data_IF_782065839678
#
_entry.id   IF_782065839678
#
_cell.length_a   1.000
_cell.length_b   1.000
_cell.length_c   1.000
_cell.angle_alpha   90.00
_cell.angle_beta   90.00
_cell.angle_gamma   90.00
#
_symmetry.space_group_name_H-M   'P 1'
#
loop_
_entity.id
_entity.type
_entity.pdbx_description
1 polymer ?
#
# COMPACT_ATOMS: atom_id res chain seq x y z
N UNK A 1 -32.34 -10.22 -0.74
CA UNK A 1 -30.88 -10.78 -0.64
C UNK A 1 -30.16 -9.58 -0.77
N UNK A 2 -29.17 -9.27 -0.02
CA UNK A 2 -27.85 -8.00 -0.56
C UNK A 2 -26.90 -8.45 -0.71
N UNK A 3 -26.60 -9.10 -1.61
CA UNK A 3 -24.60 -9.55 -2.19
C UNK A 3 -24.57 -11.04 -1.91
N UNK A 4 -25.94 -11.51 -1.67
CA UNK A 4 -25.30 -12.58 -0.85
C UNK A 4 -25.03 -12.94 0.46
N UNK A 5 -24.98 -11.92 0.90
CA UNK A 5 -24.39 -12.00 2.84
C UNK A 5 -25.77 -11.91 3.74
N UNK A 6 -26.94 -11.42 3.62
CA UNK A 6 -28.29 -11.13 4.36
C UNK A 6 -29.65 -11.39 3.41
N UNK A 7 -30.10 -12.34 3.97
CA UNK A 7 -31.67 -12.61 3.52
C UNK A 7 -32.59 -12.05 4.74
N UNK A 8 -33.41 -11.08 4.22
CA UNK A 8 -34.77 -10.44 4.68
C UNK A 8 -36.17 -11.52 4.13
N UNK A 9 -36.88 -11.49 5.24
CA UNK A 9 -38.31 -11.97 4.85
C UNK A 9 -39.22 -10.28 5.08
N UNK A 10 -40.33 -10.30 4.46
CA UNK A 10 -41.36 -9.91 4.43
C UNK A 10 -42.35 -10.88 4.11
N UNK A 11 -43.57 -11.02 5.61
CA UNK A 11 -44.65 -11.82 5.55
C UNK A 11 -45.73 -10.62 5.27
N UNK A 12 -46.72 -10.97 4.58
CA UNK A 12 -47.91 -9.98 4.48
C UNK A 12 -48.78 -10.48 5.18
N UNK A 13 -49.30 -9.77 6.19
CA UNK A 13 -50.64 -9.98 6.84
C UNK A 13 -51.60 -10.97 6.37
N UNK A 14 -51.65 -11.79 7.01
CA UNK A 14 -52.90 -12.77 7.21
C UNK A 14 -54.70 -12.59 7.50
N UNK A 15 -55.19 -13.68 6.90
CA UNK A 15 -56.98 -13.04 7.31
C UNK A 15 -56.74 -13.03 8.70
N UNK A 16 -58.20 -12.76 9.88
CA UNK A 16 -58.29 -13.64 11.09
C UNK A 16 -58.53 -14.84 10.92
N UNK A 17 -57.69 -15.27 11.95
CA UNK A 17 -57.48 -17.13 12.42
C UNK A 17 -56.57 -17.82 11.55
N UNK A 18 -56.04 -17.27 10.39
CA UNK A 18 -54.58 -17.58 9.84
C UNK A 18 -53.66 -17.40 10.96
N UNK A 19 -52.11 -18.41 10.56
CA UNK A 19 -50.93 -18.22 11.06
C UNK A 19 -49.59 -18.91 10.37
N UNK A 20 -48.80 -18.24 10.33
CA UNK A 20 -47.77 -18.84 9.53
C UNK A 20 -47.22 -19.60 10.42
N UNK A 21 -45.92 -21.04 10.35
CA UNK A 21 -45.71 -21.87 10.99
C UNK A 21 -44.13 -22.03 10.58
N UNK A 22 -43.58 -22.71 11.39
CA UNK A 22 -41.89 -22.33 11.18
C UNK A 22 -41.85 -23.22 10.32
N UNK A 23 -42.58 -24.24 9.63
CA UNK A 23 -41.96 -25.22 8.49
C UNK A 23 -42.14 -24.48 6.85
N UNK A 24 -43.34 -23.30 7.09
CA UNK A 24 -43.74 -22.74 6.37
C UNK A 24 -42.31 -22.00 6.14
N UNK A 25 -41.73 -21.18 6.58
CA UNK A 25 -40.87 -20.08 6.80
C UNK A 25 -39.58 -20.89 6.36
N UNK A 26 -39.00 -21.95 6.96
CA UNK A 26 -38.20 -23.13 6.62
C UNK A 26 -38.52 -23.25 5.29
N UNK A 27 -39.77 -23.46 4.39
CA UNK A 27 -39.87 -24.16 3.29
C UNK A 27 -39.62 -22.93 2.17
N UNK A 28 -39.97 -21.30 2.43
CA UNK A 28 -40.09 -20.09 1.96
C UNK A 28 -38.39 -19.90 1.74
N UNK A 29 -37.48 -20.05 2.85
CA UNK A 29 -35.74 -20.19 2.94
C UNK A 29 -34.95 -20.75 2.11
N UNK A 30 -35.97 -22.30 1.77
CA UNK A 30 -35.12 -23.10 1.34
C UNK A 30 -35.46 -23.05 -0.70
N UNK A 31 -37.05 -22.72 -0.90
CA UNK A 31 -37.20 -22.03 -2.31
C UNK A 31 -36.04 -20.93 -2.87
N UNK A 32 -36.15 -20.14 -1.74
CA UNK A 32 -34.92 -18.60 -1.64
C UNK A 32 -33.68 -19.50 -2.03
N UNK A 33 -32.98 -20.82 -1.89
CA UNK A 33 -31.94 -20.86 -1.52
C UNK A 33 -31.48 -20.70 -0.61
N UNK A 34 -31.87 -20.40 0.73
CA UNK A 34 -31.06 -19.53 1.57
C UNK A 34 -30.97 -21.10 2.83
N UNK A 35 -29.76 -21.51 2.99
CA UNK A 35 -29.21 -22.62 4.06
C UNK A 35 -28.17 -22.20 4.93
N UNK A 36 -27.15 -21.37 4.39
CA UNK A 36 -26.51 -21.13 5.94
C UNK A 36 -27.27 -19.51 6.33
N UNK A 37 -26.70 -19.63 7.45
CA UNK A 37 -26.68 -18.74 8.31
C UNK A 37 -27.93 -18.26 9.35
N UNK A 38 -28.91 -18.76 9.08
CA UNK A 38 -30.15 -18.60 9.44
C UNK A 38 -30.44 -18.78 10.84
N UNK A 39 -31.11 -17.55 11.24
CA UNK A 39 -31.45 -17.16 12.68
C UNK A 39 -32.45 -17.57 13.30
N UNK A 40 -32.81 -19.02 14.01
CA UNK A 40 -33.88 -19.70 14.00
C UNK A 40 -34.42 -19.06 15.13
N UNK A 41 -33.97 -18.27 15.82
CA UNK A 41 -34.38 -17.33 17.19
C UNK A 41 -35.26 -16.35 16.84
N UNK A 42 -34.59 -15.99 15.79
CA UNK A 42 -35.57 -14.90 14.89
C UNK A 42 -36.80 -14.98 14.08
N UNK A 43 -36.51 -16.58 13.36
CA UNK A 43 -37.77 -16.90 12.51
C UNK A 43 -38.94 -17.00 13.45
N UNK A 44 -38.34 -17.63 15.06
CA UNK A 44 -39.69 -18.03 15.78
C UNK A 44 -40.48 -16.55 16.54
N UNK A 45 -39.27 -15.58 16.59
CA UNK A 45 -39.77 -14.28 17.20
C UNK A 45 -41.05 -14.09 16.42
N UNK A 46 -40.41 -14.04 14.59
CA UNK A 46 -41.41 -12.98 14.14
C UNK A 46 -42.69 -14.26 14.14
N UNK A 47 -42.90 -15.14 14.27
CA UNK A 47 -44.29 -16.38 14.56
C UNK A 47 -44.77 -15.70 15.88
N UNK A 48 -44.13 -15.60 16.98
CA UNK A 48 -44.44 -14.86 18.54
C UNK A 48 -45.37 -13.76 18.64
N UNK A 49 -44.35 -12.78 17.74
CA UNK A 49 -45.00 -11.65 17.76
C UNK A 49 -45.76 -11.09 16.69
N UNK A 50 -46.22 -12.17 15.55
CA UNK A 50 -46.90 -11.74 14.92
C UNK A 50 -46.19 -10.50 13.53
N UNK A 51 -44.83 -10.63 13.36
CA UNK A 51 -44.33 -9.41 12.87
C UNK A 51 -44.92 -9.62 11.62
N UNK A 52 -45.37 -8.71 10.58
CA UNK A 52 -46.15 -8.75 9.39
C UNK A 52 -45.89 -7.30 8.94
N UNK A 53 -45.82 -7.16 7.69
CA UNK A 53 -45.62 -6.03 6.81
C UNK A 53 -44.21 -5.34 7.05
N UNK A 54 -43.52 -6.09 7.76
CA UNK A 54 -41.78 -5.54 7.76
C UNK A 54 -40.45 -6.40 7.38
N UNK A 55 -39.49 -5.66 6.85
CA UNK A 55 -38.13 -6.51 6.66
C UNK A 55 -37.63 -7.21 7.85
N UNK A 56 -37.89 -8.45 8.02
CA UNK A 56 -36.80 -8.84 9.34
C UNK A 56 -36.03 -9.51 8.52
N UNK A 57 -34.41 -9.24 9.14
CA UNK A 57 -33.24 -10.27 8.88
C UNK A 57 -33.33 -11.53 9.50
N UNK A 58 -33.34 -12.58 8.18
CA UNK A 58 -33.54 -13.85 8.96
C UNK A 58 -32.44 -14.78 8.71
N UNK A 59 -31.39 -14.44 8.01
CA UNK A 59 -30.08 -15.12 7.80
C UNK A 59 -28.95 -14.34 7.80
N UNK A 60 -27.62 -14.51 8.06
CA UNK A 60 -26.11 -13.66 7.32
C UNK A 60 -25.29 -14.46 7.10
N UNK A 61 -24.64 -14.39 6.38
CA UNK A 61 -23.48 -15.23 5.69
C UNK A 61 -22.19 -14.73 6.24
N UNK A 62 -20.96 -15.11 6.52
CA UNK A 62 -20.08 -14.40 6.39
C UNK A 62 -19.58 -14.02 5.41
N UNK A 63 -18.56 -12.50 5.55
CA UNK A 63 -18.14 -11.80 4.47
C UNK A 63 -16.41 -12.31 4.34
N UNK A 64 -16.96 -12.49 3.21
CA UNK A 64 -14.93 -12.59 2.52
C UNK A 64 -13.76 -11.63 3.56
N UNK A 65 -12.71 -12.41 3.15
CA UNK A 65 -11.64 -11.01 3.95
C UNK A 65 -10.61 -10.75 3.00
N UNK A 66 -10.64 -9.88 2.26
CA UNK A 66 -9.79 -9.51 1.02
C UNK A 66 -8.32 -10.10 1.45
N UNK A 67 -7.51 -10.27 0.46
CA UNK A 67 -5.96 -10.38 0.60
C UNK A 67 -5.63 -8.89 0.45
N UNK A 68 -4.15 -9.08 1.06
CA UNK A 68 -3.21 -7.83 1.27
C UNK A 68 -2.16 -7.91 0.19
N UNK A 69 -2.27 -7.06 -1.23
CA UNK A 69 -1.46 -7.61 -1.53
C UNK A 69 0.14 -7.12 -1.30
N UNK A 70 1.40 -7.50 -2.06
CA UNK A 70 2.87 -7.51 -1.10
C UNK A 70 3.24 -6.16 -2.21
N UNK A 71 3.51 -5.62 -0.64
CA UNK A 71 4.09 -4.07 -1.25
C UNK A 71 6.09 -3.76 -0.58
N UNK A 72 6.39 -2.98 -1.14
CA UNK A 72 7.53 -2.14 -0.51
C UNK A 72 7.90 -1.07 0.11
N UNK A 73 8.49 -1.26 1.40
CA UNK A 73 8.67 -0.22 2.35
C UNK A 73 10.00 0.69 1.99
N UNK A 74 10.11 1.28 1.50
CA UNK A 74 11.14 2.06 1.32
C UNK A 74 11.85 3.17 2.39
N UNK A 75 12.72 2.70 2.80
CA UNK A 75 13.35 3.21 3.92
C UNK A 75 14.55 4.64 3.47
N UNK A 76 14.11 4.79 1.82
CA UNK A 76 14.53 6.21 1.44
C UNK A 76 13.76 6.91 0.88
N UNK A 77 13.96 7.83 0.35
CA UNK A 77 12.93 9.03 0.14
C UNK A 77 12.89 8.58 -1.73
N UNK A 78 11.75 8.28 -2.24
CA UNK A 78 11.41 7.85 -3.08
C UNK A 78 10.67 8.93 -4.23
N UNK A 79 10.60 10.14 -3.36
CA UNK A 79 9.95 11.09 -3.90
C UNK A 79 11.53 12.23 -4.08
N UNK A 80 12.08 12.34 -4.84
CA UNK A 80 13.23 13.30 -5.04
C UNK A 80 12.17 14.46 -6.08
N UNK A 81 11.11 14.77 -5.22
CA UNK A 81 10.42 15.99 -5.78
C UNK A 81 11.43 17.29 -5.80
N UNK A 82 11.73 17.74 -6.64
CA UNK A 82 12.25 19.26 -6.90
C UNK A 82 12.01 20.21 -6.57
N UNK A 83 10.45 20.07 -5.26
CA UNK A 83 10.27 21.28 -4.93
C UNK A 83 10.86 22.22 -3.71
N UNK A 84 10.70 23.50 -3.96
CA UNK A 84 11.41 24.00 -2.83
C UNK A 84 10.66 24.10 -1.75
N UNK A 85 11.59 23.89 -0.45
CA UNK A 85 10.79 23.62 0.50
C UNK A 85 10.45 24.98 1.23
N UNK A 86 9.31 25.84 1.62
CA UNK A 86 8.76 26.68 2.86
C UNK A 86 9.21 26.71 3.64
N UNK A 87 9.93 27.38 4.16
CA UNK A 87 10.40 27.43 5.82
C UNK A 87 9.48 28.17 6.54
N UNK A 88 9.25 28.17 8.12
CA UNK A 88 7.91 28.59 9.07
C UNK A 88 8.45 29.89 8.91
N UNK A 89 9.65 30.65 8.28
CA UNK A 89 8.90 32.22 7.85
C UNK A 89 8.27 32.52 7.40
N UNK A 90 8.01 31.99 5.81
CA UNK A 90 7.28 31.79 5.08
C UNK A 90 8.75 32.36 3.72
N UNK A 91 10.04 32.05 4.26
CA UNK A 91 10.72 32.21 2.83
C UNK A 91 11.00 31.00 2.00
N UNK A 92 11.39 30.67 0.82
CA UNK A 92 11.46 29.66 0.27
C UNK A 92 13.02 28.86 0.04
N UNK A 93 13.20 27.79 0.72
CA UNK A 93 14.59 27.34 0.08
C UNK A 93 14.99 26.71 -0.91
N UNK A 94 14.89 26.96 -1.70
CA UNK A 94 15.46 26.54 -3.22
C UNK A 94 16.78 25.99 -3.05
N UNK A 95 17.71 25.34 -2.14
CA UNK A 95 18.54 25.01 -1.75
C UNK A 95 18.37 23.60 -1.59
N UNK A 96 17.26 23.00 -1.03
CA UNK A 96 16.38 21.48 -0.34
C UNK A 96 16.02 21.20 -1.62
N UNK A 97 16.11 21.89 -2.98
CA UNK A 97 15.20 20.89 -4.07
C UNK A 97 16.80 20.25 -4.97
N UNK A 98 18.25 20.46 -4.48
CA UNK A 98 19.57 20.01 -4.83
C UNK A 98 19.82 19.01 -4.36
N UNK A 99 19.02 18.55 -3.16
CA UNK A 99 19.76 17.70 -1.97
C UNK A 99 19.84 16.42 -3.13
N UNK A 100 21.20 16.11 -2.69
CA UNK A 100 21.81 14.80 -3.10
C UNK A 100 21.33 13.18 -1.62
N UNK A 101 20.33 12.40 -2.17
CA UNK A 101 20.08 11.55 -1.59
C UNK A 101 21.33 10.19 -1.50
N UNK A 102 21.89 10.34 -0.13
CA UNK A 102 23.19 9.47 -0.44
C UNK A 102 22.80 8.32 0.66
N UNK A 103 23.20 7.38 0.42
CA UNK A 103 23.13 5.88 1.39
C UNK A 103 24.64 5.21 1.73
N UNK A 104 24.37 4.63 2.64
CA UNK A 104 26.16 4.46 3.10
C UNK A 104 26.14 2.77 3.10
N UNK A 105 27.12 1.70 2.93
CA UNK A 105 27.42 0.19 2.74
C UNK A 105 25.99 -0.46 3.50
N UNK A 106 25.72 -1.24 3.35
CA UNK A 106 25.43 -2.05 4.05
C UNK A 106 23.51 -1.41 4.97
N UNK A 107 23.18 0.04 4.57
CA UNK A 107 22.06 0.64 4.58
C UNK A 107 20.71 0.02 4.06
N UNK A 108 19.93 -0.47 4.89
CA UNK A 108 18.85 -0.64 4.34
C UNK A 108 17.55 0.60 3.68
N UNK A 109 17.45 -0.11 2.26
CA UNK A 109 16.91 0.81 1.33
C UNK A 109 15.28 0.49 1.20
N UNK A 110 15.03 -0.95 1.32
CA UNK A 110 13.35 -1.34 1.60
C UNK A 110 13.36 -2.43 1.61
N UNK A 111 11.94 -3.15 2.24
CA UNK A 111 11.55 -4.07 2.88
C UNK A 111 10.34 -4.53 2.15
N UNK A 112 10.63 -5.60 1.88
CA UNK A 112 9.15 -6.20 1.09
C UNK A 112 8.37 -6.60 2.08
N UNK A 113 7.00 -6.38 2.35
CA UNK A 113 6.38 -7.20 2.97
C UNK A 113 5.69 -8.16 1.38
N UNK A 114 5.91 -9.78 1.87
CA UNK A 114 4.86 -10.10 1.21
C UNK A 114 3.26 -10.31 1.12
N UNK A 115 3.08 -10.53 -0.28
CA UNK A 115 1.43 -10.90 -0.10
C UNK A 115 0.13 -11.28 0.92
N UNK A 116 -0.45 -11.28 1.36
CA UNK A 116 -1.15 -12.50 2.55
C UNK A 116 -2.55 -12.89 2.04
N UNK A 117 -2.45 -13.89 1.85
CA UNK A 117 -4.22 -14.48 1.29
C UNK A 117 -4.91 -14.29 1.98
N UNK A 118 -6.23 -13.96 1.26
CA UNK A 118 -7.38 -13.74 1.83
C UNK A 118 -8.40 -15.19 2.30
N UNK A 119 -9.27 -14.98 2.83
CA UNK A 119 -9.90 -15.91 3.49
C UNK A 119 -11.20 -15.90 2.86
N UNK A 120 -11.76 -16.74 2.02
CA UNK A 120 -13.43 -17.04 1.68
C UNK A 120 -14.38 -16.84 2.19
N UNK A 121 -15.55 -16.04 2.34
CA UNK A 121 -17.04 -16.21 2.73
C UNK A 121 -17.17 -17.29 2.55
N UNK A 122 -18.81 -17.07 3.17
CA UNK A 122 -19.94 -18.00 2.79
C UNK A 122 -21.05 -17.41 2.61
N UNK A 123 -21.81 -17.48 1.69
CA UNK A 123 -23.16 -16.54 1.57
C UNK A 123 -24.40 -17.15 1.94
N UNK A 124 -25.45 -16.78 2.09
CA UNK A 124 -26.65 -17.47 2.83
C UNK A 124 -27.07 -18.92 1.87
N UNK A 125 -26.80 -18.23 0.62
CA UNK A 125 -26.92 -19.59 -0.15
C UNK A 125 -26.14 -20.40 0.26
N UNK A 126 -25.02 -21.13 1.30
CA UNK A 126 -24.27 -22.00 1.57
C UNK A 126 -22.97 -21.97 0.29
N UNK A 127 -22.99 -20.69 -0.39
CA UNK A 127 -22.45 -20.75 -1.41
C UNK A 127 -21.11 -20.00 -1.02
N UNK A 128 -19.58 -20.11 -1.69
CA UNK A 128 -18.23 -19.63 -0.86
C UNK A 128 -18.13 -18.28 -1.70
N UNK A 129 -17.94 -17.69 -1.19
CA UNK A 129 -17.72 -15.71 -1.75
C UNK A 129 -16.29 -15.81 -1.87
N UNK A 130 -15.71 -15.89 -2.84
CA UNK A 130 -14.23 -15.81 -3.31
C UNK A 130 -13.70 -14.13 -2.88
N UNK A 131 -12.54 -14.50 -1.65
CA UNK A 131 -11.62 -13.33 -1.87
C UNK A 131 -10.88 -13.12 -2.69
N UNK A 132 -10.80 -11.71 -2.97
CA UNK A 132 -9.51 -11.04 -4.03
C UNK A 132 -8.04 -11.74 -3.58
N UNK A 133 -7.91 -12.22 -4.79
CA UNK A 133 -6.36 -13.12 -4.42
C UNK A 133 -5.49 -11.64 -4.45
N UNK A 134 -4.56 -11.89 -3.65
CA UNK A 134 -3.32 -10.97 -3.28
C UNK A 134 -1.72 -11.43 -4.20
N UNK A 135 -2.13 -10.48 -4.84
CA UNK A 135 -0.70 -10.66 -5.77
C UNK A 135 0.51 -10.01 -5.05
N UNK A 136 1.79 -10.61 -5.31
CA UNK A 136 3.25 -10.34 -5.27
C UNK A 136 3.63 -9.66 -6.06
N UNK A 137 4.51 -8.55 -5.47
CA UNK A 137 5.11 -7.60 -6.58
C UNK A 137 6.66 -8.03 -7.06
N UNK A 138 6.86 -7.97 -8.07
CA UNK A 138 8.27 -8.16 -8.88
C UNK A 138 9.21 -7.70 -7.86
N UNK A 139 10.51 -8.31 -7.51
CA UNK A 139 11.64 -7.84 -7.46
C UNK A 139 12.36 -6.95 -7.90
N UNK A 140 12.87 -5.93 -6.71
CA UNK A 140 13.18 -4.85 -7.02
C UNK A 140 14.24 -4.46 -8.40
N UNK A 141 13.97 -3.18 -9.55
CA UNK A 141 15.16 -3.43 -10.45
C UNK A 141 16.29 -2.22 -10.27
N UNK A 142 17.28 -2.67 -10.70
CA UNK A 142 18.48 -1.43 -11.06
C UNK A 142 19.83 -2.42 -10.66
N UNK A 143 20.59 -1.60 -9.68
CA UNK A 143 22.09 -1.38 -9.51
C UNK A 143 22.87 -0.87 -8.04
N UNK A 144 23.91 -1.81 -7.23
CA UNK A 144 24.26 -1.55 -6.73
C UNK A 144 23.81 -1.29 -5.24
N UNK A 145 22.51 -2.42 -5.51
CA UNK A 145 21.82 -3.37 -4.18
C UNK A 145 22.14 -4.37 -4.20
N UNK A 146 22.22 -5.27 -2.93
CA UNK A 146 21.71 -6.24 -2.43
C UNK A 146 20.40 -6.73 -2.18
N UNK A 147 20.30 -8.52 -1.61
CA UNK A 147 19.40 -8.85 -1.09
C UNK A 147 19.58 -9.90 0.10
N UNK A 148 18.67 -9.55 0.97
CA UNK A 148 18.98 -10.68 2.01
C UNK A 148 18.51 -11.98 1.68
N UNK A 149 18.62 -13.25 2.71
CA UNK A 149 18.50 -14.52 2.34
C UNK A 149 17.89 -14.82 2.58
N UNK A 150 16.23 -14.35 2.96
CA UNK A 150 14.94 -14.43 2.68
C UNK A 150 14.23 -13.40 1.63
N UNK A 151 15.48 -13.36 0.87
CA UNK A 151 14.33 -12.32 0.48
C UNK A 151 13.59 -10.99 0.65
N UNK A 152 13.50 -10.57 1.51
CA UNK A 152 12.77 -9.38 2.32
C UNK A 152 13.53 -8.58 2.60
N UNK A 153 14.75 -7.94 2.12
CA UNK A 153 15.46 -6.77 3.13
C UNK A 153 16.65 -6.26 1.60
N UNK A 154 16.21 -5.04 1.25
CA UNK A 154 17.37 -4.76 0.09
C UNK A 154 18.10 -3.28 1.10
N UNK A 155 19.29 -3.71 0.81
CA UNK A 155 20.56 -2.76 1.59
C UNK A 155 21.37 -2.11 0.01
N UNK A 156 21.83 -1.11 0.74
CA UNK A 156 23.10 -0.64 -0.41
C UNK A 156 24.88 -1.58 0.10
N UNK A 157 25.38 -1.80 -1.44
CA UNK A 157 26.01 -2.73 -1.49
C UNK A 157 27.78 -1.78 -1.22
N UNK A 158 27.29 -0.25 -1.45
CA UNK A 158 28.25 0.43 -1.73
C UNK A 158 27.41 1.97 -0.98
N UNK A 159 28.74 2.94 -0.25
CA UNK A 159 28.68 4.21 -0.38
C UNK A 159 28.56 4.83 -1.50
N UNK A 160 27.26 5.68 -1.98
CA UNK A 160 26.73 6.36 -2.81
C UNK A 160 25.76 7.26 -2.92
N UNK A 161 25.08 7.94 -4.00
CA UNK A 161 24.27 8.47 -4.52
C UNK A 161 23.27 7.26 -4.87
N UNK A 162 21.74 7.39 -4.15
CA UNK A 162 20.60 6.39 -4.62
C UNK A 162 19.82 8.01 -5.95
N UNK A 163 19.57 7.11 -6.87
CA UNK A 163 18.79 7.59 -7.93
C UNK A 163 17.97 6.77 -8.38
N UNK A 164 16.61 6.93 -8.34
CA UNK A 164 15.46 6.44 -8.98
C UNK A 164 14.68 6.91 -9.74
N UNK A 165 14.60 5.85 -10.89
CA UNK A 165 13.97 6.36 -11.97
C UNK A 165 13.47 5.35 -13.08
N UNK A 166 11.95 5.75 -13.23
CA UNK A 166 11.38 4.53 -13.63
C UNK A 166 11.14 3.00 -13.18
N UNK A 167 11.24 3.01 -11.77
CA UNK A 167 11.07 2.07 -11.16
C UNK A 167 12.28 1.36 -10.72
N UNK A 168 13.21 2.45 -10.88
CA UNK A 168 14.88 1.24 -10.99
C UNK A 168 15.25 1.95 -10.14
N UNK A 169 16.08 1.37 -9.12
CA UNK A 169 17.17 1.78 -8.22
C UNK A 169 18.62 1.92 -9.08
N UNK A 170 19.06 2.89 -8.73
CA UNK A 170 20.82 2.90 -8.88
C UNK A 170 21.29 3.45 -7.70
N UNK A 171 22.56 2.87 -7.40
CA UNK A 171 23.12 3.24 -6.67
C UNK A 171 24.92 2.92 -7.09
N UNK A 172 25.19 4.44 -6.95
CA UNK A 172 26.87 4.67 -7.50
C UNK A 172 27.39 5.38 -6.65
N UNK A 173 28.95 5.22 -6.87
CA UNK A 173 29.63 5.91 -5.49
C UNK A 173 30.03 6.70 -5.70
N UNK A 174 30.00 7.33 -7.26
CA UNK A 174 30.32 8.54 -7.88
C UNK A 174 29.21 9.88 -8.04
N UNK A 175 29.39 10.77 -7.72
CA UNK A 175 28.53 12.03 -8.09
C UNK A 175 28.94 12.85 -9.13
N UNK A 176 28.42 12.84 -10.06
CA UNK A 176 29.07 13.35 -11.37
C UNK A 176 28.08 15.13 -11.13
N UNK A 177 28.77 16.02 -11.56
CA UNK A 177 27.82 17.59 -11.77
C UNK A 177 28.35 17.74 -13.28
N UNK A 178 27.59 17.53 -14.21
CA UNK A 178 28.15 17.97 -15.73
C UNK A 178 28.04 18.90 -16.03
N UNK A 179 28.70 19.99 -15.32
CA UNK A 179 28.90 21.46 -15.50
C UNK A 179 29.46 22.17 -14.22
N UNK A 180 28.77 23.32 -13.79
CA UNK A 180 29.56 24.26 -13.02
C UNK A 180 28.46 24.27 -11.78
N UNK A 181 29.22 23.79 -10.78
CA UNK A 181 28.65 23.62 -9.17
C UNK A 181 28.31 25.13 -8.73
N UNK A 182 26.81 25.96 -9.13
CA UNK A 182 26.45 27.18 -8.60
C UNK A 182 25.80 27.33 -7.89
N UNK A 183 25.07 28.47 -7.68
CA UNK A 183 24.01 28.85 -6.75
C UNK A 183 22.59 27.82 -7.33
N UNK A 184 22.69 27.40 -8.57
CA UNK A 184 21.66 26.82 -9.08
C UNK A 184 21.50 25.33 -9.05
N UNK A 185 23.20 24.73 -8.73
CA UNK A 185 23.34 23.14 -8.38
C UNK A 185 23.16 23.00 -7.14
N UNK A 186 23.49 24.50 -5.88
CA UNK A 186 23.22 24.46 -4.54
C UNK A 186 24.67 23.73 -4.09
N UNK A 187 24.52 23.63 -2.26
CA UNK A 187 26.02 23.01 -1.80
C UNK A 187 26.05 21.74 -2.18
N UNK A 188 26.94 20.55 -1.94
CA UNK A 188 26.66 19.42 -2.05
C UNK A 188 27.33 18.48 -1.16
N UNK A 189 26.78 17.61 -0.39
CA UNK A 189 27.48 16.94 0.88
C UNK A 189 27.43 15.48 0.71
N UNK A 190 28.05 14.66 -0.18
CA UNK A 190 28.31 13.82 -0.33
C UNK A 190 28.63 12.47 0.29
N UNK A 191 28.52 11.41 0.41
CA UNK A 191 29.25 10.18 0.84
C UNK A 191 29.83 9.35 -0.64
N UNK A 192 30.86 9.78 -0.84
CA UNK A 192 31.48 8.79 -2.26
C UNK A 192 32.52 9.97 -2.46
N UNK A 193 32.30 9.55 -3.74
CA UNK A 193 33.74 10.93 -4.71
C UNK A 193 32.96 11.68 -5.41
N UNK A 194 33.04 12.96 -5.39
CA UNK A 194 32.20 13.97 -6.42
C UNK A 194 33.61 14.32 -7.59
N UNK A 195 33.02 14.17 -8.78
CA UNK A 195 33.38 14.70 -10.16
C UNK A 195 32.44 16.30 -10.09
N UNK A 196 33.62 17.35 -10.53
CA UNK A 196 32.46 18.39 -10.84
C UNK A 196 33.13 18.85 -12.56
N UNK A 197 32.76 18.57 -13.83
CA UNK A 197 33.00 19.02 -14.86
C UNK A 197 33.13 20.15 -15.30
N UNK A 198 32.87 20.97 -14.69
CA UNK A 198 32.93 22.84 -14.62
C UNK A 198 33.83 23.27 -13.21
N UNK A 199 33.35 24.52 -12.85
CA UNK A 199 34.11 25.26 -12.16
C UNK A 199 33.23 25.33 -10.67
N UNK A 200 33.44 25.44 -9.80
CA UNK A 200 33.36 25.75 -8.48
C UNK A 200 32.74 27.34 -8.53
N UNK A 201 31.30 27.96 -8.38
CA UNK A 201 31.38 29.25 -8.12
C UNK A 201 31.02 29.68 -6.61
N UNK A 202 31.46 30.92 -6.29
CA UNK A 202 31.35 31.43 -5.24
C UNK A 202 29.76 31.28 -4.59
N UNK A 203 30.14 30.80 -3.02
CA UNK A 203 29.15 30.85 -2.49
C UNK A 203 28.60 29.33 -2.30
N UNK A 204 29.41 28.15 -3.24
CA UNK A 204 28.52 26.71 -2.79
C UNK A 204 29.96 26.38 -2.01
N UNK A 205 28.94 25.26 -1.10
CA UNK A 205 29.81 24.01 -0.46
C UNK A 205 30.17 23.28 -0.84
N UNK A 206 30.89 22.11 -1.08
CA UNK A 206 31.30 20.99 -1.52
C UNK A 206 31.85 20.13 -0.77
N UNK A 207 31.23 19.17 -0.30
CA UNK A 207 31.80 17.90 0.89
C UNK A 207 31.75 16.75 0.12
N UNK A 208 32.78 15.87 0.48
CA UNK A 208 32.58 14.26 0.08
C UNK A 208 33.47 13.21 1.02
N UNK A 209 33.00 12.78 1.39
CA UNK A 209 33.89 11.63 2.41
C UNK A 209 35.19 10.68 1.51
N UNK A 210 35.06 10.90 0.33
CA UNK A 210 35.76 10.61 -0.71
C UNK A 210 37.04 11.55 -1.26
N UNK A 211 37.00 11.28 -3.07
CA UNK A 211 37.69 12.46 -3.84
C UNK A 211 36.79 13.94 -4.20
N UNK A 212 37.26 14.37 -4.46
CA UNK A 212 36.71 15.83 -5.12
C UNK A 212 37.81 15.97 -6.16
N UNK A 213 36.77 15.44 -7.50
CA UNK A 213 37.75 16.29 -8.68
C UNK A 213 36.83 17.12 -8.76
N UNK A 214 37.62 18.28 -9.62
CA UNK A 214 37.43 19.67 -10.35
C UNK A 214 37.58 20.08 -11.33
N UNK A 215 37.39 19.98 -12.76
CA UNK A 215 37.96 20.36 -14.36
C UNK A 215 37.89 21.77 -14.52
N UNK A 216 37.23 22.11 -13.59
CA UNK A 216 37.61 23.96 -13.66
C UNK A 216 38.23 24.24 -12.67
N UNK A 217 37.49 26.08 -12.62
CA UNK A 217 38.12 26.51 -11.54
C UNK A 217 37.39 26.84 -10.01
N UNK A 218 37.93 27.08 -9.17
CA UNK A 218 37.86 26.98 -7.53
C UNK A 218 37.62 28.42 -6.87
#
# INVERSE_FOLDING_TARGET
VNKDLEAWIRLPALEEGEHYTIEYLHDVLRVNQITYGIDEAQLQKILDEEIYEQDVLVARGIPAVEGQDGFYEYKVNMNLEKKPKILPDGSVDYWSMYSVQSVQKDQVIAIYHPAVKGTDGIGVSGKPIAARVAREQGTLRGTGFGRSEDYLTYFSLMDGKIDIENDKIRIQPIYEVSGDANLTTGSIDFTGDIVIHGSVESGVTIKATGSITIDGNV
#
